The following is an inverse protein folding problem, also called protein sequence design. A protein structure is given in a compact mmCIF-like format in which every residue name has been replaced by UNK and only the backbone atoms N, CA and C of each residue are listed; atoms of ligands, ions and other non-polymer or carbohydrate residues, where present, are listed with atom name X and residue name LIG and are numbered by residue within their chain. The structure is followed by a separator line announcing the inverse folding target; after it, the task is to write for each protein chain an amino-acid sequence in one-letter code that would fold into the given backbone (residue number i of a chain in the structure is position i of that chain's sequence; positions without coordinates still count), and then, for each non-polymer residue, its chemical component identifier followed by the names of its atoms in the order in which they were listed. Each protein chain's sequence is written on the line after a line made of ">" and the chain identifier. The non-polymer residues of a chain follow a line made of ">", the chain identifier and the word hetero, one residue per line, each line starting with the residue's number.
data_IF_943899685676
#
_entry.id   IF_943899685676
#
_cell.length_a   1.000
_cell.length_b   1.000
_cell.length_c   1.000
_cell.angle_alpha   90.00
_cell.angle_beta   90.00
_cell.angle_gamma   90.00
#
_symmetry.space_group_name_H-M   'P 1'
#
loop_
_entity.id
_entity.type
_entity.pdbx_description
1 polymer ?
#
# COMPACT_ATOMS: atom_id res chain seq x y z
N UNK A 1 3.75 71.21 -11.91
CA UNK A 1 3.82 69.47 -12.59
C UNK A 1 2.65 69.04 -11.19
N UNK A 2 2.09 68.60 -11.84
CA UNK A 2 0.99 67.35 -10.86
C UNK A 2 1.17 65.95 -11.22
N UNK A 3 1.63 65.05 -10.45
CA UNK A 3 1.92 63.36 -10.96
C UNK A 3 0.47 62.94 -10.35
N UNK A 4 0.06 62.49 -11.44
CA UNK A 4 -1.31 61.57 -11.69
C UNK A 4 -0.66 60.23 -11.03
N UNK A 5 -0.55 59.73 -9.85
CA UNK A 5 -0.54 58.18 -9.62
C UNK A 5 -1.60 57.26 -10.08
N UNK A 6 -1.20 56.78 -10.71
CA UNK A 6 -2.39 55.34 -11.46
C UNK A 6 -2.02 54.27 -10.48
N UNK A 7 -3.36 54.01 -9.58
CA UNK A 7 -3.39 52.86 -8.97
C UNK A 7 -3.88 51.69 -9.79
N UNK A 8 -3.08 50.87 -9.97
CA UNK A 8 -3.63 49.35 -11.03
C UNK A 8 -3.91 48.38 -9.58
N UNK A 9 -5.37 48.38 -9.46
CA UNK A 9 -6.21 47.68 -8.39
C UNK A 9 -5.73 46.13 -9.83
N UNK A 10 -5.28 45.37 -9.40
CA UNK A 10 -5.21 43.73 -9.93
C UNK A 10 -5.86 43.43 -9.42
N UNK A 11 -7.01 42.53 -9.92
CA UNK A 11 -8.13 41.95 -9.82
C UNK A 11 -7.46 40.46 -9.21
N UNK A 12 -7.23 39.88 -8.46
CA UNK A 12 -7.03 38.89 -8.32
C UNK A 12 -8.29 37.44 -8.55
N UNK A 13 -8.47 37.32 -9.75
CA UNK A 13 -9.88 36.18 -9.69
C UNK A 13 -9.48 34.76 -9.11
N UNK A 14 -9.36 34.96 -7.85
CA UNK A 14 -9.50 33.29 -7.39
C UNK A 14 -10.39 32.54 -7.69
N UNK A 15 -10.25 31.64 -8.72
CA UNK A 15 -11.24 30.78 -9.55
C UNK A 15 -11.84 30.05 -8.04
N UNK A 16 -12.80 30.09 -8.07
CA UNK A 16 -13.42 29.55 -6.52
C UNK A 16 -13.65 28.16 -7.36
N UNK A 17 -12.85 26.89 -6.50
CA UNK A 17 -12.98 25.52 -7.06
C UNK A 17 -14.87 24.89 -7.36
N UNK A 18 -15.05 24.69 -8.48
CA UNK A 18 -15.89 24.14 -8.94
C UNK A 18 -17.37 23.08 -8.15
N UNK A 19 -18.32 24.00 -7.55
CA UNK A 19 -18.80 23.42 -6.30
C UNK A 19 -19.54 21.93 -6.44
N UNK A 20 -18.88 21.03 -5.76
CA UNK A 20 -19.32 19.48 -5.75
C UNK A 20 -21.09 19.58 -6.21
N UNK A 21 -21.23 18.85 -7.06
CA UNK A 21 -22.91 18.38 -6.67
C UNK A 21 -23.32 17.42 -5.43
N UNK A 22 -24.09 18.05 -5.14
CA UNK A 22 -25.12 17.51 -4.23
C UNK A 22 -26.09 16.53 -4.54
N UNK A 23 -25.69 14.74 -3.85
CA UNK A 23 -26.08 14.24 -4.72
C UNK A 23 -27.10 13.25 -3.76
N UNK A 24 -27.81 12.42 -3.65
CA UNK A 24 -29.16 11.71 -2.80
C UNK A 24 -28.72 10.31 -3.70
N UNK A 25 -28.40 9.68 -2.84
CA UNK A 25 -28.12 7.74 -3.38
C UNK A 25 -29.22 7.33 -2.24
N UNK A 26 -30.35 6.55 -2.99
CA UNK A 26 -31.24 6.04 -2.34
C UNK A 26 -31.49 4.68 -2.85
N UNK A 27 -32.31 3.36 -2.10
CA UNK A 27 -32.18 2.58 -2.71
C UNK A 27 -31.06 1.60 -2.12
N UNK A 28 -30.25 1.67 -1.24
CA UNK A 28 -28.80 0.92 -1.51
C UNK A 28 -29.10 -0.37 0.17
N UNK A 29 -28.17 -1.31 -0.02
CA UNK A 29 -27.87 -2.26 1.19
C UNK A 29 -26.20 -1.65 1.56
N UNK A 30 -26.41 -1.10 2.56
CA UNK A 30 -24.87 -0.34 3.25
C UNK A 30 -24.44 -0.96 3.92
N UNK A 31 -23.00 -1.55 3.95
CA UNK A 31 -22.31 -2.33 4.99
C UNK A 31 -21.93 -1.29 5.98
N UNK A 32 -22.10 -1.83 7.02
CA UNK A 32 -22.27 -1.55 8.40
C UNK A 32 -20.87 -1.84 9.24
N UNK A 33 -20.01 -2.98 8.61
CA UNK A 33 -18.45 -3.34 9.15
C UNK A 33 -19.07 -4.72 10.07
N UNK A 34 -20.30 -5.12 9.54
CA UNK A 34 -20.72 -6.68 9.94
C UNK A 34 -21.57 -7.20 8.71
N UNK A 35 -22.47 -6.31 8.59
CA UNK A 35 -23.43 -6.89 7.69
C UNK A 35 -23.92 -5.78 6.40
N UNK A 36 -25.23 -5.87 5.65
CA UNK A 36 -25.83 -4.74 5.21
C UNK A 36 -27.15 -4.58 5.94
N UNK A 37 -27.27 -3.36 5.29
CA UNK A 37 -28.47 -2.38 5.98
C UNK A 37 -29.22 -1.93 5.18
N UNK A 38 -30.42 -1.29 4.91
CA UNK A 38 -31.14 -0.89 3.95
C UNK A 38 -31.11 0.74 4.53
N UNK A 39 -30.97 1.50 3.44
CA UNK A 39 -30.78 3.22 3.61
C UNK A 39 -30.35 3.87 2.51
N UNK A 40 -30.62 5.41 2.75
CA UNK A 40 -29.86 6.26 1.73
C UNK A 40 -28.99 7.08 2.29
N UNK A 41 -28.13 7.73 1.57
CA UNK A 41 -27.37 8.76 1.63
C UNK A 41 -26.80 10.09 1.05
N UNK A 42 -26.97 11.25 1.55
CA UNK A 42 -26.35 11.80 0.78
C UNK A 42 -25.11 12.70 0.70
N UNK A 43 -24.46 12.82 -0.23
CA UNK A 43 -23.40 13.23 -0.70
C UNK A 43 -23.48 14.59 -0.68
N UNK A 44 -22.66 15.26 0.36
CA UNK A 44 -22.67 16.57 0.12
C UNK A 44 -21.11 17.00 0.48
N UNK A 45 -20.37 18.36 -0.67
CA UNK A 45 -19.20 18.41 -0.65
C UNK A 45 -18.39 17.29 -0.18
N UNK A 46 -18.05 16.23 -0.96
CA UNK A 46 -17.54 15.09 -1.15
C UNK A 46 -17.82 14.05 0.34
N UNK A 47 -18.84 14.52 1.31
CA UNK A 47 -19.23 13.78 2.33
C UNK A 47 -20.57 13.16 2.80
N UNK A 48 -20.27 11.76 3.13
CA UNK A 48 -22.04 11.51 3.65
C UNK A 48 -22.72 12.37 4.60
N UNK A 49 -23.66 12.38 4.61
CA UNK A 49 -24.74 12.52 5.21
C UNK A 49 -26.15 12.09 5.48
N UNK A 50 -26.98 11.78 6.37
CA UNK A 50 -27.85 11.56 6.52
C UNK A 50 -28.93 12.83 6.75
N UNK A 51 -28.50 13.86 7.15
CA UNK A 51 -29.44 15.37 6.80
C UNK A 51 -29.64 15.65 5.39
N UNK A 52 -31.07 15.58 5.24
CA UNK A 52 -31.40 16.44 4.00
C UNK A 52 -30.89 17.60 3.79
N UNK A 53 -30.08 17.75 2.84
CA UNK A 53 -29.56 19.29 2.33
C UNK A 53 -31.05 19.90 1.54
N UNK A 54 -30.70 21.56 1.58
CA UNK A 54 -32.08 22.23 1.06
C UNK A 54 -31.61 21.85 -0.56
N UNK A 55 -30.45 21.21 -1.33
CA UNK A 55 -31.04 21.49 -2.73
C UNK A 55 -30.12 19.85 -3.11
N UNK A 56 -30.99 19.23 -3.77
CA UNK A 56 -30.12 18.00 -4.00
C UNK A 56 -29.92 18.10 -5.57
N UNK A 57 -29.01 18.52 -6.23
CA UNK A 57 -28.46 18.36 -7.48
C UNK A 57 -28.91 17.36 -8.53
N UNK A 58 -29.02 15.96 -7.86
CA UNK A 58 -29.12 14.60 -8.41
C UNK A 58 -29.53 13.25 -7.68
N UNK A 59 -30.27 12.32 -7.92
CA UNK A 59 -31.04 11.79 -7.21
C UNK A 59 -30.49 10.35 -8.32
N UNK A 60 -29.93 9.67 -7.38
CA UNK A 60 -29.61 8.01 -7.48
C UNK A 60 -30.04 6.96 -6.98
N UNK A 61 -30.63 6.14 -7.80
CA UNK A 61 -30.95 5.13 -7.55
C UNK A 61 -30.11 3.88 -7.24
N UNK A 62 -30.04 3.58 -6.40
CA UNK A 62 -28.64 1.81 -6.14
C UNK A 62 -30.03 1.03 -6.09
N UNK A 63 -31.17 1.10 -6.46
CA UNK A 63 -31.65 -0.35 -7.25
C UNK A 63 -31.79 -1.63 -6.18
N UNK A 64 -31.56 -1.57 -4.96
CA UNK A 64 -31.15 -2.15 -3.71
C UNK A 64 -29.79 -3.31 -3.40
N UNK A 65 -28.75 -2.84 -4.43
CA UNK A 65 -27.30 -3.01 -4.42
C UNK A 65 -26.86 -2.75 -3.53
N UNK A 66 -25.65 -3.66 -2.93
CA UNK A 66 -24.48 -3.40 -1.57
C UNK A 66 -23.55 -2.60 -2.24
N UNK A 67 -23.36 -1.98 -1.21
CA UNK A 67 -22.76 -0.35 -0.98
C UNK A 67 -21.59 -0.51 0.08
N UNK A 68 -20.22 -0.76 -0.49
CA UNK A 68 -19.18 -1.15 -0.02
C UNK A 68 -18.17 0.25 0.33
N UNK A 69 -17.22 0.07 1.45
CA UNK A 69 -16.35 1.46 0.87
C UNK A 69 -15.01 0.69 -0.03
N UNK A 70 -14.05 1.61 -0.64
CA UNK A 70 -13.37 1.16 -2.09
C UNK A 70 -12.21 0.48 -0.96
N UNK A 71 -11.56 -0.21 -1.74
CA UNK A 71 -10.20 -1.13 -1.48
C UNK A 71 -9.02 -0.04 -1.43
N UNK A 72 -8.37 -0.85 -0.76
CA UNK A 72 -6.66 -0.07 -0.77
C UNK A 72 -5.33 -1.27 -1.05
N UNK A 73 -4.55 -0.64 -1.84
CA UNK A 73 -2.96 -1.45 -2.12
C UNK A 73 -2.67 -1.36 -1.02
N UNK A 74 -1.45 -1.78 -0.05
CA UNK A 74 -0.74 -1.67 0.57
C UNK A 74 0.56 -1.81 -0.06
N UNK A 75 0.66 -2.47 -1.13
CA UNK A 75 2.21 -2.67 -1.69
C UNK A 75 1.84 -2.62 -2.90
N UNK A 76 2.71 -1.70 -3.77
CA UNK A 76 3.01 -1.76 -5.32
C UNK A 76 3.77 -1.15 -5.72
N UNK A 77 4.34 -1.51 -6.95
CA UNK A 77 4.76 -0.52 -7.44
C UNK A 77 4.85 0.51 -8.48
N UNK A 78 3.27 0.77 -8.48
CA UNK A 78 3.07 1.38 -9.80
C UNK A 78 1.50 1.71 -9.08
N UNK A 79 0.91 3.34 -9.50
CA UNK A 79 1.76 4.13 -10.85
C UNK A 79 2.95 4.86 -9.94
N UNK A 80 4.41 4.98 -10.76
CA UNK A 80 5.58 5.31 -10.58
C UNK A 80 6.07 6.56 -11.45
N UNK A 81 5.62 6.58 -12.74
CA UNK A 81 6.35 6.63 -13.46
C UNK A 81 4.97 7.42 -15.22
N UNK A 82 5.46 8.13 -15.64
CA UNK A 82 4.41 8.62 -16.90
C UNK A 82 4.31 8.14 -17.73
N UNK A 83 4.84 6.92 -18.52
CA UNK A 83 4.96 6.05 -18.91
C UNK A 83 3.89 5.10 -18.19
N UNK A 84 2.38 4.90 -18.97
CA UNK A 84 1.25 4.12 -18.92
C UNK A 84 0.07 4.54 -17.70
N UNK A 85 0.54 5.66 -17.45
CA UNK A 85 -0.11 6.18 -16.34
C UNK A 85 -1.75 6.18 -16.24
N UNK A 86 -2.23 6.49 -17.40
CA UNK A 86 -3.48 6.43 -17.68
C UNK A 86 -4.27 5.24 -17.36
N UNK A 87 -3.28 4.39 -18.09
CA UNK A 87 -3.90 2.59 -17.69
C UNK A 87 -3.66 2.30 -16.23
N UNK A 88 -2.65 2.47 -15.62
CA UNK A 88 -3.11 2.16 -14.26
C UNK A 88 -3.84 2.50 -13.46
N UNK A 89 -4.19 3.85 -13.45
CA UNK A 89 -5.08 4.86 -12.59
C UNK A 89 -5.93 4.17 -13.15
N UNK A 90 -6.66 3.65 -14.54
CA UNK A 90 -7.61 3.00 -14.97
C UNK A 90 -8.12 1.65 -14.61
N UNK A 91 -6.84 1.12 -14.14
CA UNK A 91 -6.88 -0.68 -13.70
C UNK A 91 -7.58 -0.51 -12.38
N UNK A 92 -6.68 0.18 -11.79
CA UNK A 92 -6.90 0.38 -10.06
C UNK A 92 -8.06 0.93 -10.03
N UNK A 93 -8.94 1.88 -10.49
CA UNK A 93 -10.04 2.30 -10.46
C UNK A 93 -11.12 1.24 -10.80
N UNK A 94 -11.01 0.55 -11.37
CA UNK A 94 -11.66 -0.28 -12.33
C UNK A 94 -12.18 -1.79 -11.71
N UNK A 95 -10.40 -1.38 -10.72
CA UNK A 95 -10.45 -3.08 -9.65
C UNK A 95 -11.24 -2.06 -8.44
N UNK A 96 -11.84 -1.62 -8.54
CA UNK A 96 -11.95 -0.56 -7.17
C UNK A 96 -10.92 -0.02 -5.80
N UNK A 97 -10.31 0.10 -6.42
CA UNK A 97 -8.83 0.20 -5.88
C UNK A 97 -8.65 1.76 -5.50
N UNK A 98 -8.96 2.38 -4.34
CA UNK A 98 -8.70 4.00 -4.39
C UNK A 98 -7.80 4.01 -4.09
N UNK A 99 -7.12 3.67 -3.22
CA UNK A 99 -6.12 4.39 -1.99
C UNK A 99 -4.56 3.27 -2.13
N UNK A 100 -3.68 3.46 -2.50
CA UNK A 100 -2.17 2.74 -2.62
C UNK A 100 -1.21 3.42 -2.08
N UNK A 101 -0.58 2.50 -1.27
CA UNK A 101 1.03 2.47 -0.89
C UNK A 101 2.13 1.79 -1.60
N UNK A 102 2.89 3.39 -1.71
CA UNK A 102 4.25 2.19 -2.91
C UNK A 102 5.53 2.88 -1.98
N UNK A 103 6.14 1.36 -1.40
CA UNK A 103 6.59 1.20 -0.85
C UNK A 103 8.12 1.79 -0.64
N UNK A 104 8.03 1.77 -2.49
CA UNK A 104 9.64 1.94 -2.93
C UNK A 104 9.93 2.88 -4.33
N UNK A 105 9.99 3.93 -4.17
CA UNK A 105 9.50 4.98 -6.08
C UNK A 105 10.87 5.77 -6.37
N UNK A 106 10.90 6.20 -7.25
CA UNK A 106 11.71 7.11 -7.31
C UNK A 106 11.68 8.77 -7.71
N UNK A 107 11.77 9.71 -6.39
CA UNK A 107 10.87 11.13 -6.44
C UNK A 107 11.26 11.36 -7.62
N UNK A 108 12.42 11.63 -8.91
CA UNK A 108 12.43 11.79 -9.90
C UNK A 108 11.42 11.67 -10.95
N UNK A 109 10.89 10.39 -10.73
CA UNK A 109 9.78 10.20 -11.54
C UNK A 109 8.31 10.38 -11.13
N UNK A 110 8.08 10.48 -10.00
CA UNK A 110 7.06 10.68 -8.96
C UNK A 110 6.66 12.11 -8.83
N UNK A 111 7.23 12.75 -8.64
CA UNK A 111 6.95 14.11 -9.18
C UNK A 111 6.78 14.87 -10.36
N UNK A 112 6.91 13.96 -11.18
CA UNK A 112 6.80 14.48 -12.91
C UNK A 112 4.94 13.93 -12.78
N UNK A 113 4.50 12.99 -11.77
CA UNK A 113 3.30 12.56 -11.95
C UNK A 113 2.24 13.31 -11.11
N UNK A 114 2.59 13.72 -10.33
CA UNK A 114 1.97 13.85 -8.91
C UNK A 114 1.24 15.00 -8.87
N UNK A 115 0.74 15.71 -9.90
CA UNK A 115 0.02 16.65 -10.33
C UNK A 115 -1.47 16.09 -10.72
N UNK A 116 -1.12 14.69 -11.34
CA UNK A 116 -2.12 13.76 -11.95
C UNK A 116 -2.72 12.72 -10.92
N UNK A 117 -2.02 12.69 -9.76
CA UNK A 117 -2.45 11.76 -8.27
C UNK A 117 -3.40 12.60 -7.22
N UNK A 118 -3.81 11.75 -6.38
CA UNK A 118 -4.65 12.66 -5.41
C UNK A 118 -5.84 13.37 -5.76
N UNK A 119 -6.18 13.17 -7.08
CA UNK A 119 -7.55 13.71 -7.38
C UNK A 119 -8.80 12.87 -7.63
N UNK A 120 -10.02 13.42 -7.96
CA UNK A 120 -11.11 12.93 -7.86
C UNK A 120 -11.84 11.38 -8.37
N UNK A 121 -10.96 12.00 -9.81
CA UNK A 121 -10.94 11.31 -11.05
C UNK A 121 -9.56 10.51 -11.33
N UNK A 122 -8.83 10.23 -9.71
CA UNK A 122 -7.69 9.25 -9.96
C UNK A 122 -7.47 8.57 -8.71
N UNK A 123 -6.42 7.77 -8.45
CA UNK A 123 -6.12 7.46 -7.14
C UNK A 123 -5.62 7.86 -6.23
N UNK A 124 -5.20 7.87 -4.99
CA UNK A 124 -4.75 8.67 -3.94
C UNK A 124 -3.50 7.49 -3.54
N UNK A 125 -2.34 7.80 -3.83
CA UNK A 125 -1.20 7.42 -3.30
C UNK A 125 -0.05 8.16 -2.38
N UNK A 126 0.71 6.95 -1.88
CA UNK A 126 1.48 7.53 -0.37
C UNK A 126 2.82 7.01 -1.19
N UNK A 127 3.82 7.52 -1.36
CA UNK A 127 5.22 6.95 -1.63
C UNK A 127 6.08 7.09 -0.30
N UNK A 128 6.97 5.86 -0.56
CA UNK A 128 8.06 5.90 0.61
C UNK A 128 9.34 6.92 0.10
N UNK A 129 9.10 7.12 -0.85
CA UNK A 129 10.68 6.82 -2.18
C UNK A 129 11.60 5.93 -1.95
N UNK A 130 13.04 6.65 -1.80
CA UNK A 130 13.87 6.18 -1.96
C UNK A 130 13.83 5.23 -0.47
N UNK A 131 14.32 3.89 -0.51
CA UNK A 131 14.05 2.88 0.68
C UNK A 131 15.69 2.96 1.36
N UNK A 132 16.11 2.12 2.72
CA UNK A 132 17.27 2.21 3.33
C UNK A 132 17.69 1.25 3.28
N UNK A 133 19.07 0.54 2.44
CA UNK A 133 19.32 -0.55 2.48
C UNK A 133 20.87 -0.20 2.48
N UNK A 134 21.95 -1.47 2.48
CA UNK A 134 23.12 -1.96 2.86
C UNK A 134 23.91 -1.89 1.24
N UNK A 135 25.01 -1.77 1.27
CA UNK A 135 25.70 -2.06 0.13
C UNK A 135 25.67 -3.50 -0.77
N UNK A 136 24.83 -3.55 -1.80
CA UNK A 136 24.68 -4.43 -2.53
C UNK A 136 23.63 -5.64 -1.67
N UNK A 137 22.88 -4.89 -0.87
CA UNK A 137 21.40 -4.74 -0.14
C UNK A 137 20.67 -4.77 -1.60
N UNK A 138 19.06 -6.05 -1.81
CA UNK A 138 17.93 -5.26 -1.97
C UNK A 138 17.03 -4.18 -1.55
N UNK A 139 16.77 -3.36 -2.28
CA UNK A 139 16.82 -3.54 -4.19
C UNK A 139 17.55 -2.93 -4.55
N UNK A 140 18.93 -2.51 -4.32
CA UNK A 140 20.22 -1.82 -5.07
C UNK A 140 20.07 -3.04 -6.32
N UNK A 141 20.36 -3.97 -6.15
CA UNK A 141 20.66 -4.88 -7.24
C UNK A 141 19.53 -4.85 -8.52
N UNK A 142 18.23 -5.12 -7.69
CA UNK A 142 17.25 -4.95 -8.86
C UNK A 142 16.97 -3.53 -9.96
N UNK A 143 17.59 -2.89 -9.02
CA UNK A 143 17.09 -1.43 -10.31
C UNK A 143 18.05 -1.39 -11.46
N UNK A 144 19.43 -1.91 -11.22
CA UNK A 144 19.86 -1.88 -12.76
C UNK A 144 19.04 -3.22 -14.01
N UNK A 145 18.34 -3.64 -13.34
CA UNK A 145 17.64 -4.46 -14.01
C UNK A 145 16.42 -4.06 -14.36
N UNK A 146 15.62 -3.47 -13.56
CA UNK A 146 14.46 -2.93 -13.47
C UNK A 146 14.91 -1.49 -15.12
N UNK A 147 16.19 -0.83 -15.16
CA UNK A 147 16.44 -0.32 -15.95
C UNK A 147 16.71 -0.28 -17.95
N UNK A 148 16.52 -1.25 -17.61
CA UNK A 148 16.75 -2.21 -18.81
C UNK A 148 15.46 -2.88 -19.55
N UNK A 149 14.49 -2.78 -18.68
CA UNK A 149 12.67 -3.48 -18.56
C UNK A 149 11.77 -2.17 -18.59
N UNK A 150 11.47 -2.01 -17.06
CA UNK A 150 10.86 -1.42 -16.59
C UNK A 150 10.62 0.26 -16.93
N UNK A 151 11.98 0.46 -16.45
CA UNK A 151 11.91 1.82 -16.71
C UNK A 151 12.99 2.42 -17.98
N UNK A 152 13.39 1.62 -19.07
CA UNK A 152 14.04 1.83 -20.42
C UNK A 152 13.69 2.82 -20.86
N UNK A 153 12.14 3.38 -21.13
CA UNK A 153 11.88 4.41 -21.75
C UNK A 153 11.13 5.59 -21.01
N UNK A 154 11.66 5.32 -19.32
CA UNK A 154 10.75 6.51 -18.50
C UNK A 154 12.27 6.98 -17.98
N UNK A 155 13.19 6.18 -17.88
CA UNK A 155 14.40 7.29 -17.78
C UNK A 155 15.64 7.62 -18.38
N UNK A 156 15.44 7.78 -19.62
CA UNK A 156 16.22 8.13 -20.65
C UNK A 156 17.55 9.02 -20.11
N UNK A 157 18.79 7.90 -20.26
CA UNK A 157 20.24 8.97 -20.11
C UNK A 157 20.61 8.24 -18.38
N UNK A 158 19.72 7.61 -17.46
CA UNK A 158 19.95 7.06 -16.30
C UNK A 158 20.75 5.86 -16.66
N UNK A 159 22.02 5.42 -15.49
CA UNK A 159 22.94 4.82 -15.33
C UNK A 159 21.89 3.60 -13.73
N UNK A 160 22.74 2.45 -13.58
CA UNK A 160 23.46 2.28 -12.59
C UNK A 160 23.35 2.91 -11.12
N UNK A 161 23.76 3.58 -11.54
CA UNK A 161 24.38 5.19 -10.18
C UNK A 161 23.64 6.21 -9.85
N UNK A 162 22.63 6.19 -10.59
CA UNK A 162 21.64 7.10 -10.81
C UNK A 162 20.63 6.89 -9.99
N UNK A 163 20.65 5.87 -9.18
CA UNK A 163 19.40 5.19 -8.31
C UNK A 163 19.92 5.72 -6.99
N UNK A 164 21.14 5.62 -6.46
CA UNK A 164 21.24 6.20 -5.48
C UNK A 164 20.61 7.28 -4.93
N UNK A 165 20.23 7.56 -3.89
CA UNK A 165 19.46 8.84 -3.25
C UNK A 165 18.63 9.08 -3.91
N UNK A 166 18.25 8.19 -4.77
CA UNK A 166 16.81 8.57 -5.62
C UNK A 166 15.91 7.30 -5.19
N UNK A 167 15.63 5.88 -5.85
CA UNK A 167 15.28 4.69 -5.22
C UNK A 167 15.51 3.88 -4.10
N UNK A 168 17.00 4.36 -3.31
CA UNK A 168 17.40 3.54 -2.45
C UNK A 168 18.49 4.42 -1.99
N UNK A 169 18.94 4.31 -0.69
CA UNK A 169 19.64 4.73 0.50
C UNK A 169 20.72 3.71 0.77
N UNK A 170 22.12 3.69 0.38
CA UNK A 170 23.22 2.74 0.81
C UNK A 170 23.12 3.16 2.21
N UNK A 171 23.23 2.52 3.12
CA UNK A 171 23.77 3.14 4.74
C UNK A 171 24.08 1.39 5.09
N UNK A 172 25.20 1.71 5.56
CA UNK A 172 26.22 0.72 6.40
C UNK A 172 26.65 1.00 7.61
N UNK A 173 26.68 2.27 8.31
CA UNK A 173 26.78 2.63 9.90
C UNK A 173 25.73 3.96 10.05
N UNK A 174 25.91 3.94 11.30
CA UNK A 174 25.26 4.96 12.12
C UNK A 174 26.06 6.37 11.32
N UNK A 175 26.91 6.32 11.25
CA UNK A 175 27.36 7.98 10.56
C UNK A 175 26.84 7.88 9.11
N UNK A 176 26.99 6.85 8.25
CA UNK A 176 26.02 7.17 7.14
C UNK A 176 24.58 7.63 6.96
N UNK A 177 23.86 6.70 8.23
CA UNK A 177 23.03 6.86 8.53
C UNK A 177 22.93 8.55 8.65
N UNK A 178 23.16 9.30 9.92
CA UNK A 178 23.27 10.22 10.26
C UNK A 178 23.60 11.40 8.87
N UNK A 179 24.82 11.29 7.92
CA UNK A 179 25.00 11.90 6.89
C UNK A 179 23.75 11.87 5.96
N UNK A 180 23.29 11.04 5.60
CA UNK A 180 22.60 10.99 4.91
C UNK A 180 20.65 11.04 5.04
N UNK A 181 20.71 10.96 6.36
CA UNK A 181 19.40 11.26 6.54
C UNK A 181 17.78 12.41 6.41
N UNK A 182 19.42 13.76 6.47
CA UNK A 182 18.38 15.19 5.86
C UNK A 182 17.91 15.07 4.44
N UNK A 183 19.25 14.12 3.30
CA UNK A 183 18.43 13.82 1.81
C UNK A 183 17.13 12.92 1.90
N UNK A 184 17.41 11.83 2.85
CA UNK A 184 15.90 11.38 3.01
C UNK A 184 14.91 12.47 3.32
N UNK A 185 14.69 13.55 4.21
CA UNK A 185 13.83 13.93 4.80
C UNK A 185 13.32 15.32 3.88
N UNK A 186 14.51 15.30 2.56
CA UNK A 186 14.10 16.67 1.54
C UNK A 186 13.67 16.06 0.53
N UNK A 187 13.44 14.76 0.32
CA UNK A 187 12.55 14.04 -0.53
C UNK A 187 11.19 14.49 -0.30
N UNK A 188 10.72 14.71 1.09
CA UNK A 188 9.39 15.04 1.96
C UNK A 188 8.62 13.05 1.50
N UNK A 189 9.17 11.89 2.24
CA UNK A 189 8.77 10.71 1.84
C UNK A 189 7.46 10.71 2.94
N UNK A 190 6.32 10.15 2.35
CA UNK A 190 5.33 9.84 2.91
C UNK A 190 5.23 9.32 4.60
N UNK A 191 6.46 7.92 4.15
CA UNK A 191 6.76 6.78 5.48
C UNK A 191 8.25 6.90 4.71
N UNK A 192 8.65 6.09 5.51
CA UNK A 192 9.99 5.32 6.28
C UNK A 192 10.16 3.92 5.84
N UNK A 193 10.79 3.45 4.51
CA UNK A 193 10.96 2.12 4.00
C UNK A 193 12.42 1.73 4.37
N UNK A 194 12.60 0.05 4.97
CA UNK A 194 14.04 -0.34 4.92
C UNK A 194 14.09 -1.71 5.31
N UNK A 195 14.78 -2.19 4.48
CA UNK A 195 15.22 -3.64 4.26
C UNK A 195 15.70 -4.24 5.46
N UNK A 196 14.92 -5.66 5.76
CA UNK A 196 15.51 -6.58 6.71
C UNK A 196 16.22 -7.80 5.34
N UNK A 197 16.95 -8.80 5.58
CA UNK A 197 16.77 -9.51 4.70
C UNK A 197 18.06 -10.68 5.40
N UNK A 198 17.61 -11.79 5.76
CA UNK A 198 18.35 -12.52 6.85
C UNK A 198 19.08 -11.78 8.11
N UNK A 199 18.36 -11.39 9.01
CA UNK A 199 19.57 -10.60 9.92
C UNK A 199 19.67 -11.57 10.59
N UNK A 200 19.63 -12.51 10.83
CA UNK A 200 20.69 -13.61 11.46
C UNK A 200 21.50 -14.39 11.01
N UNK A 201 21.72 -13.92 9.68
CA UNK A 201 23.08 -14.35 9.22
C UNK A 201 23.94 -12.80 8.78
N UNK A 202 23.40 -12.06 9.02
CA UNK A 202 23.86 -10.30 9.36
C UNK A 202 25.78 -10.63 8.69
N UNK A 203 26.12 -10.50 9.81
CA UNK A 203 28.03 -11.10 9.94
C UNK A 203 28.35 -11.50 8.93
N UNK A 204 28.02 -12.72 8.38
CA UNK A 204 28.20 -13.68 7.00
C UNK A 204 27.35 -12.90 5.86
N UNK A 205 27.01 -12.16 5.71
CA UNK A 205 26.55 -11.77 4.16
C UNK A 205 27.05 -10.32 4.05
N UNK A 206 27.12 -9.44 5.21
CA UNK A 206 27.47 -7.87 4.82
C UNK A 206 28.39 -7.97 4.09
N UNK A 207 29.62 -8.70 3.87
CA UNK A 207 31.13 -8.31 3.08
C UNK A 207 30.72 -9.38 1.82
N UNK A 208 30.14 -10.50 1.71
CA UNK A 208 30.09 -11.34 1.09
C UNK A 208 29.32 -11.45 -0.35
N UNK A 209 30.18 -11.01 -1.41
CA UNK A 209 29.00 -10.32 -2.93
C UNK A 209 28.49 -11.56 -3.22
N UNK A 210 28.66 -12.83 -3.31
CA UNK A 210 27.61 -13.91 -3.42
C UNK A 210 25.80 -13.56 -2.71
N UNK A 211 26.03 -12.96 -1.93
CA UNK A 211 24.55 -12.29 -1.26
C UNK A 211 24.35 -11.17 -1.73
N UNK A 212 24.81 -10.24 -2.56
CA UNK A 212 24.22 -9.13 -3.26
C UNK A 212 22.80 -9.54 -3.85
N UNK A 213 21.52 -8.71 -3.49
CA UNK A 213 20.42 -8.94 -3.61
C UNK A 213 19.44 -9.50 -2.64
N UNK A 214 20.53 -10.13 -1.42
CA UNK A 214 19.79 -10.84 -0.70
C UNK A 214 20.73 -10.58 0.66
N UNK A 215 20.50 -9.35 1.16
CA UNK A 215 21.16 -9.26 2.23
C UNK A 215 20.37 -7.69 2.51
N UNK A 216 20.19 -6.98 4.01
CA UNK A 216 19.80 -5.87 4.00
C UNK A 216 20.78 -5.05 4.81
N UNK A 217 20.30 -4.20 5.90
CA UNK A 217 20.95 -3.24 6.92
C UNK A 217 21.48 -3.64 7.68
N UNK A 218 22.65 -3.29 8.30
CA UNK A 218 22.52 -4.28 9.79
C UNK A 218 21.38 -3.75 10.83
N UNK A 219 20.90 -5.00 11.73
CA UNK A 219 20.06 -5.18 12.78
C UNK A 219 19.74 -4.12 13.55
N UNK A 220 21.36 -3.50 14.08
CA UNK A 220 21.49 -2.46 14.82
C UNK A 220 21.19 -1.50 14.63
N UNK A 221 20.89 -1.08 13.36
CA UNK A 221 20.34 0.05 12.87
C UNK A 221 18.88 0.62 12.82
N UNK A 222 18.26 -0.75 12.64
CA UNK A 222 16.71 -0.69 12.68
C UNK A 222 15.90 0.39 13.77
N UNK A 223 16.44 0.11 14.88
CA UNK A 223 15.85 0.71 16.14
C UNK A 223 16.43 2.02 15.95
N UNK A 224 17.72 2.47 15.62
CA UNK A 224 17.87 4.11 15.13
C UNK A 224 16.92 4.46 14.49
N UNK A 225 17.09 3.71 12.80
CA UNK A 225 15.99 4.24 12.10
C UNK A 225 14.75 4.73 12.62
N UNK A 226 13.74 3.58 12.88
CA UNK A 226 12.61 4.02 13.46
C UNK A 226 12.80 4.97 14.24
N UNK A 227 13.67 5.70 15.33
CA UNK A 227 13.85 6.47 16.11
C UNK A 227 13.14 8.11 15.70
N UNK A 228 14.54 7.81 14.56
CA UNK A 228 14.68 9.07 13.67
C UNK A 228 13.19 9.51 12.32
N UNK A 229 12.65 8.32 12.23
CA UNK A 229 11.34 8.70 11.57
C UNK A 229 10.51 9.01 12.08
N UNK A 230 10.00 8.27 13.78
CA UNK A 230 9.05 8.80 14.28
C UNK A 230 9.41 9.84 15.11
N UNK A 231 10.21 10.61 15.38
CA UNK A 231 10.19 11.98 15.76
C UNK A 231 10.37 12.96 14.30
N UNK A 232 10.56 12.50 13.38
CA UNK A 232 10.27 13.40 11.62
C UNK A 232 8.65 13.60 11.78
N UNK A 233 7.75 12.37 12.29
CA UNK A 233 6.54 12.29 12.25
C UNK A 233 6.12 11.18 11.02
N UNK A 234 7.03 10.82 10.96
CA UNK A 234 6.91 9.89 9.60
C UNK A 234 6.74 8.32 10.46
N UNK A 235 5.74 7.25 9.82
CA UNK A 235 5.92 5.86 9.95
C UNK A 235 6.78 5.02 9.05
N UNK A 236 6.88 3.84 10.04
CA UNK A 236 8.21 2.89 9.04
C UNK A 236 7.38 1.79 8.74
N UNK A 237 7.77 1.18 7.43
CA UNK A 237 7.37 -0.51 6.82
C UNK A 237 8.55 -0.79 7.12
N UNK A 238 9.39 -2.03 7.38
CA UNK A 238 10.28 -2.88 7.51
C UNK A 238 9.68 -4.12 6.42
N UNK A 239 10.89 -4.46 5.05
CA UNK A 239 11.13 -5.48 4.24
C UNK A 239 11.38 -6.83 5.48
N UNK A 240 10.87 -7.66 5.33
CA UNK A 240 11.02 -8.99 6.31
C UNK A 240 11.23 -10.20 5.08
N UNK A 241 12.20 -10.88 5.04
CA UNK A 241 12.06 -12.43 4.62
C UNK A 241 11.88 -13.52 5.58
N UNK A 242 12.63 -13.48 6.59
CA UNK A 242 12.48 -14.28 7.38
C UNK A 242 11.63 -14.20 9.07
N UNK A 243 11.50 -15.51 9.91
CA UNK A 243 11.02 -15.30 11.29
C UNK A 243 11.84 -14.16 11.74
N UNK A 244 13.28 -14.39 11.90
CA UNK A 244 14.16 -13.21 12.81
C UNK A 244 14.20 -11.90 12.47
N UNK A 245 13.92 -11.72 10.81
CA UNK A 245 14.32 -10.22 10.31
C UNK A 245 12.54 -9.75 10.66
N UNK A 246 11.50 -10.19 11.43
CA UNK A 246 10.09 -9.99 11.87
C UNK A 246 10.65 -9.72 13.43
N UNK A 247 11.35 -10.62 13.71
CA UNK A 247 11.50 -9.86 15.07
C UNK A 247 12.10 -9.05 15.33
N UNK A 248 12.96 -8.67 14.37
CA UNK A 248 14.33 -7.61 14.57
C UNK A 248 13.34 -6.42 14.50
N UNK A 249 12.45 -6.00 13.11
CA UNK A 249 11.52 -5.36 13.04
C UNK A 249 10.41 -4.77 13.97
N UNK A 250 9.86 -5.79 14.72
CA UNK A 250 9.01 -5.86 15.56
C UNK A 250 9.29 -5.15 16.96
N UNK A 251 10.72 -5.78 17.27
CA UNK A 251 11.54 -5.17 18.54
C UNK A 251 11.85 -3.65 18.38
N UNK A 252 12.00 -3.37 16.58
CA UNK A 252 12.87 -1.99 16.92
C UNK A 252 11.47 -0.97 16.76
N UNK A 253 10.43 -1.43 16.50
CA UNK A 253 9.42 -0.45 16.75
C UNK A 253 8.60 0.08 15.89
N UNK A 254 8.66 -0.93 14.08
CA UNK A 254 8.06 -0.51 13.17
C UNK A 254 6.41 -0.23 13.05
N UNK A 255 6.07 0.59 12.25
CA UNK A 255 4.64 0.45 11.85
C UNK A 255 4.19 -0.31 11.36
N UNK A 256 4.74 -1.35 10.53
CA UNK A 256 4.34 -2.39 9.23
C UNK A 256 5.44 -2.79 9.22
N UNK A 257 5.19 -4.00 8.95
CA UNK A 257 6.06 -5.32 7.93
C UNK A 257 5.28 -5.53 6.78
N UNK A 258 6.14 -5.35 5.60
CA UNK A 258 6.10 -5.82 4.31
C UNK A 258 6.95 -7.42 4.01
N UNK A 259 5.62 -8.10 3.28
CA UNK A 259 6.39 -9.52 3.18
C UNK A 259 6.02 -10.26 4.55
N UNK A 260 5.12 -11.47 4.68
CA UNK A 260 5.38 -12.55 5.65
C UNK A 260 6.24 -13.53 5.21
N UNK A 261 6.83 -14.22 6.11
CA UNK A 261 7.65 -15.10 6.15
C UNK A 261 6.74 -16.06 5.04
N UNK A 262 7.70 -16.82 3.93
CA UNK A 262 7.29 -17.58 3.68
C UNK A 262 6.43 -17.27 1.99
N UNK A 263 6.42 -15.77 1.91
CA UNK A 263 6.24 -15.51 0.33
C UNK A 263 7.43 -15.65 -0.40
N UNK A 264 8.56 -15.73 0.06
CA UNK A 264 9.65 -16.58 -1.16
C UNK A 264 10.38 -17.64 -0.15
N UNK A 265 10.46 -18.13 -0.35
CA UNK A 265 12.02 -19.72 -0.03
C UNK A 265 12.90 -19.31 -0.71
N UNK A 266 14.04 -19.75 -0.41
CA UNK A 266 15.12 -19.60 -0.87
C UNK A 266 15.77 -21.30 -1.36
N UNK A 267 14.86 -21.97 -1.68
CA UNK A 267 15.07 -23.24 -1.74
C UNK A 267 16.65 -23.72 -2.72
N UNK A 268 17.32 -22.89 -3.42
CA UNK A 268 18.56 -22.81 -4.12
C UNK A 268 19.80 -22.47 -2.85
N UNK A 269 19.03 -22.17 -1.70
CA UNK A 269 20.38 -21.57 -0.99
C UNK A 269 20.20 -22.59 0.54
N UNK A 270 19.76 -24.07 0.61
CA UNK A 270 19.14 -24.95 1.16
C UNK A 270 18.24 -24.88 2.21
N UNK A 271 17.20 -23.55 1.95
CA UNK A 271 16.09 -23.29 3.34
C UNK A 271 15.20 -24.33 3.18
N UNK A 272 14.05 -25.13 3.82
CA UNK A 272 13.27 -25.29 3.58
C UNK A 272 11.56 -24.84 4.20
N UNK A 273 10.56 -24.72 3.76
CA UNK A 273 9.71 -23.94 3.91
C UNK A 273 9.14 -23.70 5.41
N UNK A 274 9.60 -25.51 6.09
CA UNK A 274 9.53 -25.06 7.40
C UNK A 274 10.20 -24.09 8.61
N UNK A 275 11.37 -23.50 7.55
CA UNK A 275 12.39 -22.54 8.08
C UNK A 275 11.61 -21.08 8.67
N UNK A 276 10.88 -20.99 7.48
CA UNK A 276 9.64 -19.46 7.62
C UNK A 276 8.69 -19.68 8.09
N UNK A 277 8.42 -20.58 8.77
CA UNK A 277 7.15 -20.87 9.70
C UNK A 277 7.80 -20.03 11.05
N UNK A 278 5.98 -19.14 11.42
CA UNK A 278 6.08 -18.24 12.64
C UNK A 278 5.89 -18.93 14.14
N UNK A 279 6.57 -18.87 15.06
CA UNK A 279 6.50 -18.80 16.44
C UNK A 279 5.84 -18.30 17.05
N UNK A 280 4.47 -18.40 18.31
CA UNK A 280 3.72 -17.77 18.96
C UNK A 280 4.11 -16.84 19.55
N UNK A 281 5.89 -16.09 19.73
CA UNK A 281 6.27 -15.31 20.35
C UNK A 281 6.61 -14.18 19.37
N UNK A 282 6.82 -14.05 17.97
CA UNK A 282 6.84 -13.52 17.02
C UNK A 282 5.44 -13.01 17.25
N UNK A 283 4.45 -13.55 16.94
CA UNK A 283 2.63 -13.14 16.40
C UNK A 283 2.30 -12.20 17.69
N UNK A 284 2.80 -12.64 19.13
CA UNK A 284 2.05 -12.18 20.45
C UNK A 284 3.18 -10.80 20.74
N UNK A 285 4.66 -10.51 19.77
CA UNK A 285 4.86 -9.27 19.33
C UNK A 285 4.35 -8.01 18.78
N UNK A 286 3.71 -8.45 17.39
CA UNK A 286 3.02 -7.84 16.71
C UNK A 286 1.62 -7.64 17.30
N UNK A 287 0.66 -8.47 17.78
CA UNK A 287 -0.42 -8.03 19.13
C UNK A 287 0.11 -6.58 19.60
N UNK A 288 1.10 -6.97 20.43
CA UNK A 288 1.34 -5.96 21.91
C UNK A 288 1.80 -4.73 21.28
N UNK A 289 2.55 -4.54 19.94
CA UNK A 289 3.01 -3.37 19.05
C UNK A 289 2.06 -2.85 17.95
N UNK A 290 1.04 -3.68 18.38
CA UNK A 290 -0.30 -3.27 17.40
C UNK A 290 0.06 -2.59 15.48
N UNK A 291 1.31 -3.49 15.00
CA UNK A 291 1.89 -3.93 13.79
C UNK A 291 0.93 -4.32 12.91
N UNK A 292 0.58 -4.05 11.59
CA UNK A 292 -0.21 -4.96 10.61
C UNK A 292 0.94 -5.56 9.44
N UNK A 293 0.62 -6.38 9.15
CA UNK A 293 1.06 -7.07 8.05
C UNK A 293 0.46 -7.30 6.35
N UNK A 294 1.38 -6.99 5.84
CA UNK A 294 1.27 -7.16 4.34
C UNK A 294 1.68 -8.68 3.77
N UNK A 295 1.21 -9.45 3.34
CA UNK A 295 1.85 -10.57 2.97
C UNK A 295 2.29 -10.87 1.52
N UNK A 296 2.00 -10.46 0.69
CA UNK A 296 2.32 -10.14 -0.93
C UNK A 296 2.88 -11.88 -1.17
N UNK A 297 1.47 -12.72 -0.74
CA UNK A 297 1.74 -14.28 -1.14
C UNK A 297 1.38 -14.50 -2.06
N UNK A 298 0.56 -13.57 -3.09
CA UNK A 298 0.33 -13.87 -4.29
C UNK A 298 1.64 -14.03 -5.42
N UNK A 299 2.17 -13.42 -4.88
CA UNK A 299 4.12 -13.67 -5.27
C UNK A 299 4.32 -14.81 -6.19
N UNK A 300 4.02 -16.04 -4.56
CA UNK A 300 4.24 -17.04 -5.41
C UNK A 300 3.76 -17.88 -6.72
N UNK A 301 2.46 -17.28 -6.87
CA UNK A 301 2.06 -17.37 -8.54
C UNK A 301 2.82 -16.91 -9.84
N UNK A 302 2.69 -15.68 -9.87
CA UNK A 302 3.02 -14.39 -10.18
C UNK A 302 4.48 -14.40 -10.71
N UNK A 303 5.61 -13.95 -9.71
CA UNK A 303 6.99 -14.24 -9.94
C UNK A 303 7.83 -15.17 -9.71
N UNK A 304 7.63 -15.80 -8.51
CA UNK A 304 8.84 -16.41 -7.37
C UNK A 304 8.28 -17.95 -7.41
N UNK A 305 7.88 -18.43 -8.20
CA UNK A 305 7.46 -20.14 -8.81
C UNK A 305 8.19 -21.00 -8.32
N UNK A 306 7.88 -21.88 -7.39
CA UNK A 306 9.14 -23.05 -6.85
C UNK A 306 9.27 -23.44 -8.02
N UNK A 307 10.47 -24.15 -7.97
CA UNK A 307 10.93 -25.17 -9.15
C UNK A 307 9.59 -26.43 -9.60
N UNK A 308 9.80 -26.85 -7.98
CA UNK A 308 8.46 -28.27 -7.96
C UNK A 308 7.23 -28.20 -7.27
N UNK A 309 6.21 -29.32 -7.82
CA UNK A 309 4.93 -29.00 -7.29
C UNK A 309 4.89 -29.79 -5.55
N UNK A 310 6.02 -30.27 -5.01
CA UNK A 310 6.08 -30.55 -3.32
C UNK A 310 6.60 -29.24 -3.06
N UNK A 311 7.91 -28.08 -3.49
CA UNK A 311 8.49 -27.02 -2.90
C UNK A 311 6.78 -26.43 -3.08
N UNK A 312 6.46 -26.40 -3.88
CA UNK A 312 4.61 -25.35 -4.18
C UNK A 312 3.68 -25.95 -2.58
N UNK A 313 3.21 -27.02 -2.76
CA UNK A 313 2.42 -27.52 -1.78
C UNK A 313 3.22 -26.94 -0.43
N UNK A 314 4.54 -27.39 -0.54
CA UNK A 314 5.20 -26.84 1.27
C UNK A 314 4.95 -25.61 1.52
N UNK A 315 5.29 -24.42 -0.10
CA UNK A 315 5.11 -23.06 0.69
C UNK A 315 4.13 -22.95 0.58
N UNK A 316 2.98 -23.28 0.16
CA UNK A 316 1.09 -23.12 0.56
C UNK A 316 0.98 -22.95 1.43
N UNK A 317 1.46 -24.71 1.97
CA UNK A 317 1.85 -24.70 3.83
C UNK A 317 1.64 -24.22 4.67
N UNK A 318 3.11 -23.47 4.67
CA UNK A 318 3.56 -22.72 5.32
C UNK A 318 2.81 -21.17 5.54
N UNK A 319 2.39 -20.36 4.58
CA UNK A 319 1.80 -19.66 4.45
C UNK A 319 0.32 -19.99 4.97
N UNK A 320 -0.49 -21.08 4.72
CA UNK A 320 -1.49 -20.95 5.09
C UNK A 320 -1.47 -20.84 7.11
N UNK A 321 -0.45 -22.05 7.18
CA UNK A 321 -0.24 -21.80 9.33
C UNK A 321 0.14 -20.50 9.51
N UNK A 322 0.85 -19.52 9.18
CA UNK A 322 1.46 -18.32 9.30
C UNK A 322 -0.15 -17.84 9.38
N UNK A 323 -0.54 -17.64 7.90
CA UNK A 323 -1.85 -16.47 8.32
C UNK A 323 -3.10 -17.61 9.18
N UNK A 324 -3.25 -18.58 9.79
CA UNK A 324 -3.96 -18.81 10.77
C UNK A 324 -3.50 -18.72 11.75
N UNK A 325 -2.31 -18.32 12.11
CA UNK A 325 -1.72 -18.31 13.04
C UNK A 325 -1.95 -16.92 13.77
N UNK A 326 -1.75 -15.34 12.80
CA UNK A 326 -1.94 -14.48 12.53
C UNK A 326 -3.63 -14.28 13.01
N UNK A 327 -4.34 -14.86 12.04
CA UNK A 327 -6.13 -15.07 12.16
C UNK A 327 -6.30 -15.01 13.81
N UNK A 328 -5.91 -16.52 14.53
CA UNK A 328 -6.00 -17.21 15.86
C UNK A 328 -5.48 -15.53 16.89
N UNK A 329 -3.97 -14.98 16.51
CA UNK A 329 -3.71 -13.69 17.46
C UNK A 329 -4.77 -12.38 17.44
N UNK A 330 -5.68 -12.64 15.98
CA UNK A 330 -6.22 -10.97 15.45
C UNK A 330 -4.66 -10.23 15.32
N UNK A 331 -3.89 -10.39 14.63
CA UNK A 331 -2.83 -9.61 13.84
C UNK A 331 -3.57 -9.10 12.94
N UNK A 332 -3.51 -7.48 12.58
CA UNK A 332 -4.15 -6.97 11.18
C UNK A 332 -3.64 -7.28 10.09
N UNK A 333 -3.83 -7.76 9.00
CA UNK A 333 -3.17 -8.10 7.47
C UNK A 333 -4.26 -7.20 6.36
N UNK A 334 -3.08 -6.68 6.11
CA UNK A 334 -3.48 -5.43 4.57
C UNK A 334 -3.18 -6.56 3.70
N UNK A 335 -3.56 -6.13 2.37
CA UNK A 335 -3.28 -6.57 1.50
C UNK A 335 -2.79 -5.68 0.25
N UNK A 336 -1.77 -6.11 -0.40
CA UNK A 336 -1.00 -5.59 -1.32
C UNK A 336 -0.43 -6.46 -2.03
N UNK A 337 0.15 -6.30 -3.63
CA UNK A 337 0.56 -7.73 -4.28
C UNK A 337 2.02 -7.39 -4.88
N UNK A 338 2.46 -6.36 -4.30
CA UNK A 338 4.20 -6.18 -4.74
C UNK A 338 4.34 -6.58 -6.11
N UNK A 339 3.40 -5.83 -7.10
CA UNK A 339 3.84 -5.82 -8.21
C UNK A 339 4.32 -4.58 -9.13
N UNK A 340 4.27 -4.62 -10.38
CA UNK A 340 4.62 -3.04 -11.29
C UNK A 340 3.20 -3.39 -12.53
N UNK A 341 2.79 -4.48 -12.23
CA UNK A 341 1.76 -4.69 -13.52
C UNK A 341 0.25 -5.10 -13.00
N UNK A 342 0.23 -5.96 -11.68
CA UNK A 342 -1.09 -6.16 -11.13
C UNK A 342 -1.62 -5.53 -9.97
N UNK A 343 -2.71 -5.37 -9.50
CA UNK A 343 -3.11 -5.07 -8.24
C UNK A 343 -3.43 -5.70 -7.23
N UNK A 344 -3.46 -5.12 -6.35
CA UNK A 344 -4.06 -5.86 -5.19
C UNK A 344 -5.11 -7.56 -5.29
N UNK A 345 -5.87 -6.93 -5.82
CA UNK A 345 -6.87 -7.96 -6.92
C UNK A 345 -6.34 -9.63 -6.40
N UNK A 346 -5.34 -9.22 -7.47
CA UNK A 346 -4.07 -10.46 -7.17
C UNK A 346 -4.05 -11.65 -6.09
N UNK A 347 -3.59 -10.72 -4.85
CA UNK A 347 -3.50 -10.84 -3.77
C UNK A 347 -4.72 -11.17 -3.01
N UNK A 348 -5.71 -10.53 -3.01
CA UNK A 348 -6.82 -11.02 -2.48
C UNK A 348 -7.48 -12.48 -3.02
N UNK A 349 -7.63 -12.65 -4.18
CA UNK A 349 -8.07 -13.67 -4.96
C UNK A 349 -6.96 -14.78 -4.49
N UNK A 350 -5.55 -14.40 -4.42
CA UNK A 350 -4.92 -15.73 -3.54
C UNK A 350 -4.81 -15.97 -2.21
N UNK A 351 -5.31 -14.82 -1.41
CA UNK A 351 -6.02 -15.11 -0.02
C UNK A 351 -7.33 -16.13 0.22
N UNK A 352 -8.19 -15.35 -0.77
CA UNK A 352 -9.55 -16.22 -0.75
C UNK A 352 -9.13 -17.74 -0.98
N UNK A 353 -8.08 -18.13 -2.16
CA UNK A 353 -8.06 -19.46 -2.34
C UNK A 353 -7.26 -20.49 -1.15
N UNK A 354 -6.68 -19.99 -0.05
CA UNK A 354 -6.22 -20.31 1.48
C UNK A 354 -7.26 -20.86 1.91
N UNK A 355 -8.51 -20.08 1.82
CA UNK A 355 -9.53 -20.87 2.60
C UNK A 355 -8.98 -20.71 4.25
N UNK A 356 -8.15 -19.26 4.75
CA UNK A 356 -8.17 -19.37 6.26
C UNK A 356 -9.01 -18.06 6.68
N UNK A 357 -9.45 -17.14 5.90
CA UNK A 357 -10.60 -16.33 6.03
C UNK A 357 -11.97 -15.96 5.89
N UNK A 358 -12.95 -15.87 7.11
CA UNK A 358 -14.32 -15.84 6.03
C UNK A 358 -14.60 -14.33 4.99
N UNK A 359 -15.33 -14.56 4.09
CA UNK A 359 -15.76 -13.12 3.40
C UNK A 359 -15.80 -12.03 4.11
N UNK A 360 -15.97 -11.95 5.09
CA UNK A 360 -16.36 -10.75 6.30
C UNK A 360 -15.08 -10.13 6.20
N UNK A 361 -14.08 -11.22 7.29
CA UNK A 361 -12.95 -10.88 7.19
C UNK A 361 -12.05 -10.71 6.34
N UNK A 362 -12.44 -10.81 4.95
CA UNK A 362 -11.72 -10.47 3.39
C UNK A 362 -12.07 -9.03 3.32
N UNK A 363 -13.26 -9.11 3.34
CA UNK A 363 -13.95 -7.87 3.08
C UNK A 363 -13.31 -6.75 3.53
N UNK A 364 -13.24 -6.94 4.87
CA UNK A 364 -12.56 -5.97 5.91
C UNK A 364 -11.41 -5.70 5.95
N UNK A 365 -10.78 -6.56 5.58
CA UNK A 365 -9.15 -6.52 5.50
C UNK A 365 -8.94 -5.83 4.01
N UNK A 366 -9.51 -5.64 2.95
CA UNK A 366 -9.86 -4.79 2.04
C UNK A 366 -10.07 -3.20 1.91
N UNK A 367 -10.99 -3.60 2.45
CA UNK A 367 -12.02 -1.73 2.30
C UNK A 367 -12.04 -1.08 3.59
N UNK A 368 -11.90 -2.09 4.95
CA UNK A 368 -11.57 -0.96 5.91
C UNK A 368 -10.26 -1.24 6.56
N UNK A 369 -9.46 -2.03 6.88
CA UNK A 369 -7.96 -2.67 7.43
C UNK A 369 -6.30 -1.62 6.72
N UNK A 370 -6.80 -2.60 5.18
CA UNK A 370 -6.01 -1.46 4.37
C UNK A 370 -5.83 0.11 4.04
N UNK A 371 -7.29 0.21 3.81
CA UNK A 371 -7.19 1.87 3.62
C UNK A 371 -6.96 2.71 4.61
N UNK A 372 -7.15 2.25 6.02
CA UNK A 372 -6.51 2.96 7.19
C UNK A 372 -5.14 2.73 7.51
N UNK A 373 -4.65 1.50 7.08
CA UNK A 373 -3.14 1.27 7.29
C UNK A 373 -2.29 2.38 6.25
N UNK A 374 -2.65 2.80 4.90
CA UNK A 374 -2.75 3.52 4.02
C UNK A 374 -2.59 5.70 4.52
N UNK A 375 -3.80 5.90 4.85
CA UNK A 375 -3.83 7.25 5.47
C UNK A 375 -4.76 7.03 6.78
N UNK A 376 -4.11 6.72 7.79
CA UNK A 376 -4.92 6.17 8.84
C UNK A 376 -5.77 8.03 9.23
N UNK A 377 -5.33 9.02 8.87
CA UNK A 377 -6.15 10.37 9.43
C UNK A 377 -7.57 10.82 8.68
N UNK A 378 -7.58 9.57 7.58
CA UNK A 378 -8.46 10.04 6.51
C UNK A 378 -9.95 9.06 6.99
N UNK A 379 -11.15 9.64 7.01
CA UNK A 379 -12.21 8.79 7.32
C UNK A 379 -13.23 8.68 5.81
N UNK A 380 -12.37 7.12 6.15
CA UNK A 380 -12.74 6.41 4.39
C UNK A 380 -12.88 5.01 4.24
N UNK A 381 -12.92 4.59 5.60
CA UNK A 381 -12.83 3.43 6.23
C UNK A 381 -14.65 2.75 5.93
N UNK A 382 -15.63 3.81 6.40
CA UNK A 382 -16.83 3.16 6.53
C UNK A 382 -17.78 4.31 6.15
N UNK A 383 -19.24 3.72 6.05
CA UNK A 383 -20.23 4.60 5.30
C UNK A 383 -21.04 4.87 6.24
N UNK A 384 -20.75 5.94 7.07
CA UNK A 384 -21.23 6.66 7.98
C UNK A 384 -21.00 8.55 8.02
N UNK A 385 -22.16 8.81 8.59
CA UNK A 385 -22.16 10.85 8.40
C UNK A 385 -20.60 11.01 8.78
N UNK A 386 -20.53 11.62 8.10
CA UNK A 386 -18.96 12.94 8.09
C UNK A 386 -17.82 12.24 7.51
N UNK A 387 -17.86 10.71 7.07
CA UNK A 387 -17.12 9.94 6.26
C UNK A 387 -17.56 10.75 5.10
N UNK A 388 -15.84 10.15 3.97
CA UNK A 388 -15.93 10.43 2.56
C UNK A 388 -17.00 9.84 1.48
N UNK A 389 -17.67 10.74 0.91
CA UNK A 389 -18.66 9.95 -0.36
C UNK A 389 -18.15 8.84 -0.77
N UNK A 390 -17.40 8.18 -0.56
CA UNK A 390 -16.01 7.23 -1.64
C UNK A 390 -16.95 5.58 -1.14
N UNK A 391 -17.21 5.02 -2.22
CA UNK A 391 -17.36 3.88 -2.31
C UNK A 391 -18.07 3.10 -3.61
N UNK A 392 -17.80 1.85 -3.77
CA UNK A 392 -18.39 1.03 -4.49
C UNK A 392 -19.76 0.10 -4.21
N UNK A 393 -20.44 -0.07 -5.58
CA UNK A 393 -21.73 -0.82 -5.63
C UNK A 393 -21.93 -1.72 -6.18
N UNK A 394 -22.16 -2.86 -5.40
CA UNK A 394 -21.98 -4.40 -6.35
C UNK A 394 -23.64 -4.89 -6.40
N UNK A 395 -23.67 -5.73 -7.62
CA UNK A 395 -24.69 -6.29 -7.82
C UNK A 395 -25.78 -7.02 -6.52
N UNK A 396 -24.41 -7.83 -6.14
CA UNK A 396 -24.82 -9.02 -5.19
C UNK A 396 -24.12 -9.24 -3.76
N UNK A 397 -24.20 -9.75 -2.58
CA UNK A 397 -23.79 -9.89 -1.65
C UNK A 397 -22.52 -10.53 -1.50
N UNK A 398 -21.05 -9.72 -1.41
CA UNK A 398 -20.25 -10.71 -0.98
C UNK A 398 -20.32 -11.54 -0.03
N UNK A 399 -20.70 -10.73 0.90
CA UNK A 399 -20.72 -11.38 2.66
C UNK A 399 -21.51 -13.18 2.39
N UNK A 400 -22.18 -13.82 1.14
CA UNK A 400 -23.05 -14.68 0.56
C UNK A 400 -21.67 -15.31 -0.07
N UNK A 401 -21.77 -14.76 -1.64
CA UNK A 401 -20.34 -15.22 -2.21
C UNK A 401 -19.29 -13.91 -2.40
N UNK A 402 -17.74 -14.15 -1.99
CA UNK A 402 -16.90 -13.51 -1.98
C UNK A 402 -16.65 -12.45 -3.59
N UNK A 403 -16.42 -13.48 -4.86
CA UNK A 403 -16.47 -13.34 -5.75
C UNK A 403 -16.92 -11.98 -6.05
N UNK A 404 -18.67 -11.81 -5.86
CA UNK A 404 -19.40 -10.65 -5.99
C UNK A 404 -18.51 -9.35 -5.55
N UNK A 405 -16.93 -9.31 -4.84
CA UNK A 405 -16.29 -8.09 -5.09
C UNK A 405 -16.00 -7.16 -6.05
N UNK A 406 -15.80 -8.44 -6.87
CA UNK A 406 -15.33 -8.20 -8.32
C UNK A 406 -16.09 -7.64 -9.21
N UNK A 407 -17.67 -7.66 -8.66
CA UNK A 407 -18.25 -7.42 -10.23
C UNK A 407 -18.77 -5.73 -9.58
N UNK A 408 -18.20 -4.42 -10.33
CA UNK A 408 -18.47 -3.31 -9.80
C UNK A 408 -19.14 -2.91 -10.76
N UNK A 409 -20.59 -2.23 -10.15
CA UNK A 409 -21.38 -1.79 -11.29
C UNK A 409 -20.94 -0.20 -11.10
N UNK A 410 -20.94 0.73 -9.92
CA UNK A 410 -20.55 2.05 -9.83
C UNK A 410 -19.89 1.98 -8.43
N UNK A 411 -18.61 3.10 -9.29
CA UNK A 411 -17.72 3.78 -8.12
C UNK A 411 -17.68 5.17 -8.08
N UNK A 412 -17.46 5.55 -6.51
CA UNK A 412 -18.14 7.05 -6.40
C UNK A 412 -16.95 7.06 -5.24
N UNK A 413 -16.32 8.29 -5.81
CA UNK A 413 -15.29 8.73 -5.13
C UNK A 413 -15.16 10.42 -4.95
N UNK A 414 -15.67 10.79 -3.20
CA UNK A 414 -15.68 11.92 -2.68
C UNK A 414 -17.04 12.63 -3.43
N UNK A 415 -17.83 11.79 -3.64
CA UNK A 415 -19.10 12.51 -4.35
C UNK A 415 -18.87 12.45 -6.44
N UNK A 416 -17.89 12.22 -6.68
CA UNK A 416 -17.96 11.73 -7.97
C UNK A 416 -18.26 10.56 -8.48
N UNK A 417 -19.18 10.60 -9.66
CA UNK A 417 -19.67 9.29 -10.33
C UNK A 417 -18.12 8.90 -11.47
N UNK A 418 -17.68 7.74 -10.78
CA UNK A 418 -16.74 7.21 -12.01
C UNK A 418 -17.04 6.36 -13.06
N UNK A 419 -16.90 6.53 -13.92
CA UNK A 419 -17.32 5.22 -15.12
C UNK A 419 -16.47 4.59 -15.70
#
# INVERSE_FOLDING_TARGET
>A
MRLLSLLFLLFVTAALPAQQKTIHFTNGQWFNGSSFTAGEFYSVNGYLTKSKPAVVDTIVDLKNQFVIPPFGEAHNHSPETDQDLDVYIERYLSDGIFYIKNPNSIPFATNKIAHRLNKLNSVDVLFANGGITANGGHPSTLYPYLLTTTYKKALPGWTAKSFEGEAYYLINSKEELEKKWPYILAQKPGFIKFYLIFSEEYKERKDDTAFNGKKGIDPGLAGIIVKKAHAAGLKVSAHAETPNDLKVALLAGVDEINHLPGYQVRWRGGYTADYYKLDKNIVRLFKKKRVHVDPTYSLLKTELKPVTNEQYKAQVNVQTYNLQLLRKYKVPVTIGCDSYNLTAKTEMEYLQSLNVYSNLELLKMWCEVTPAAIFPNRKITKLQEGYEASFLVLPNNPLEKFDQVYNINLRVKQGLLLW
#
